data_IF_549982514103
#
_entry.id   IF_549982514103
#
_cell.length_a   1.000
_cell.length_b   1.000
_cell.length_c   1.000
_cell.angle_alpha   90.00
_cell.angle_beta   90.00
_cell.angle_gamma   90.00
#
_symmetry.space_group_name_H-M   'P 1'
#
loop_
_entity.id
_entity.type
_entity.pdbx_description
1 polymer ?
#
# COMPACT_ATOMS: atom_id res chain seq x y z
N UNK A 1 7.58 1.93 -0.07
CA UNK A 1 7.96 3.13 0.43
C UNK A 1 9.06 4.06 -0.34
N UNK A 2 8.73 4.49 -0.97
CA UNK A 2 9.69 5.78 -2.17
C UNK A 2 10.26 6.89 -1.62
N UNK A 3 11.44 7.19 -1.39
CA UNK A 3 12.06 8.25 -1.26
C UNK A 3 11.84 9.81 -2.12
N UNK A 4 11.66 9.49 -3.27
CA UNK A 4 10.95 10.16 -4.15
C UNK A 4 10.73 9.65 -4.85
N UNK A 5 10.29 10.60 -6.38
CA UNK A 5 9.16 9.65 -7.20
C UNK A 5 10.28 8.94 -8.48
N UNK A 6 11.27 9.29 -8.41
CA UNK A 6 12.20 8.07 -9.59
C UNK A 6 13.10 6.90 -8.40
N UNK A 7 12.82 6.90 -7.34
CA UNK A 7 13.34 5.51 -7.04
C UNK A 7 12.49 4.42 -7.40
N UNK A 8 13.55 3.78 -8.11
CA UNK A 8 13.54 2.27 -8.50
C UNK A 8 13.66 1.13 -7.33
N UNK A 9 13.88 1.48 -6.26
CA UNK A 9 14.31 0.43 -5.42
C UNK A 9 13.62 1.03 -3.98
N UNK A 10 12.38 0.86 -3.97
CA UNK A 10 11.06 1.20 -3.13
C UNK A 10 11.31 0.04 -1.90
N UNK A 11 10.68 0.70 -0.97
CA UNK A 11 10.63 -0.36 0.55
C UNK A 11 9.42 -1.20 0.31
N UNK A 12 9.42 -2.45 0.43
CA UNK A 12 8.17 -3.39 0.47
C UNK A 12 7.57 -3.12 1.69
N UNK A 13 6.54 -2.90 2.10
CA UNK A 13 5.76 -3.01 3.44
C UNK A 13 4.94 -3.99 3.84
N UNK A 14 4.85 -4.61 2.59
CA UNK A 14 3.73 -6.49 2.37
C UNK A 14 3.30 -6.12 1.31
N UNK A 15 2.80 -8.15 1.16
CA UNK A 15 1.67 -7.98 0.20
C UNK A 15 0.39 -8.53 1.09
N UNK A 16 -0.42 -8.07 -0.06
CA UNK A 16 -1.61 -8.05 0.68
C UNK A 16 -2.66 -9.11 -0.17
N UNK A 17 -3.96 -9.52 0.43
CA UNK A 17 -5.14 -9.98 -0.67
C UNK A 17 -6.44 -9.12 -0.42
N UNK A 18 -6.82 -8.50 -1.39
CA UNK A 18 -8.45 -7.96 -0.70
C UNK A 18 -9.33 -9.36 -1.00
N UNK A 19 -10.29 -9.47 -0.16
CA UNK A 19 -11.07 -10.74 -0.29
C UNK A 19 -12.37 -10.20 -1.40
N UNK A 20 -12.84 -10.62 -2.27
CA UNK A 20 -13.96 -10.14 -2.66
C UNK A 20 -15.14 -10.70 -2.27
N UNK A 21 -15.06 -11.76 -1.30
CA UNK A 21 -16.05 -12.32 -0.66
C UNK A 21 -16.32 -11.82 1.13
N UNK A 22 -15.50 -10.56 1.26
CA UNK A 22 -15.09 -10.09 2.72
C UNK A 22 -15.91 -9.05 2.63
N UNK A 23 -16.08 -8.13 3.79
CA UNK A 23 -16.34 -6.60 4.20
C UNK A 23 -16.15 -5.89 3.04
N UNK A 24 -16.73 -4.49 2.48
CA UNK A 24 -16.42 -3.71 1.43
C UNK A 24 -15.12 -2.72 1.44
N UNK A 25 -14.91 -2.83 3.44
CA UNK A 25 -13.58 -2.10 3.80
C UNK A 25 -12.87 -3.02 4.49
N UNK A 26 -11.25 -3.50 3.94
CA UNK A 26 -10.60 -4.47 5.06
C UNK A 26 -9.56 -3.66 4.92
N UNK A 27 -9.11 -4.31 6.61
CA UNK A 27 -7.80 -3.05 6.81
C UNK A 27 -6.43 -4.13 6.76
N UNK A 28 -5.43 -3.93 6.83
CA UNK A 28 -4.19 -4.95 6.26
C UNK A 28 -3.15 -3.75 7.04
N UNK A 29 -2.79 -4.66 8.52
CA UNK A 29 -1.30 -4.34 9.02
C UNK A 29 -0.13 -4.47 8.18
N UNK A 30 0.80 -3.68 8.26
CA UNK A 30 1.95 -3.88 7.50
C UNK A 30 2.51 -5.01 8.10
N UNK A 31 3.21 -6.13 7.18
CA UNK A 31 4.37 -7.20 7.57
C UNK A 31 5.73 -6.65 7.86
N UNK A 32 6.50 -5.56 7.13
CA UNK A 32 7.32 -4.81 7.36
C UNK A 32 7.39 -3.58 7.49
N UNK A 33 8.08 -3.38 9.44
CA UNK A 33 8.15 -2.15 9.90
C UNK A 33 9.02 -1.35 8.82
N UNK A 34 8.88 0.02 8.55
CA UNK A 34 9.93 0.69 8.31
C UNK A 34 10.65 1.21 9.59
N UNK A 35 11.68 1.71 9.39
CA UNK A 35 12.32 2.25 10.40
C UNK A 35 12.64 3.61 10.15
N UNK A 36 12.60 4.38 9.13
CA UNK A 36 12.10 5.73 8.78
C UNK A 36 10.72 5.96 8.05
N UNK A 37 10.12 7.06 8.30
CA UNK A 37 8.84 7.54 7.51
C UNK A 37 8.90 7.42 6.18
N UNK A 38 7.59 7.47 5.54
CA UNK A 38 7.70 8.01 4.26
C UNK A 38 6.74 8.40 3.63
N UNK A 39 6.95 9.26 3.05
CA UNK A 39 5.72 10.89 2.29
C UNK A 39 5.01 10.04 0.91
N UNK A 40 5.93 9.35 0.44
CA UNK A 40 5.37 8.88 -1.10
C UNK A 40 5.50 7.27 -0.85
N UNK A 41 4.24 6.99 -0.95
CA UNK A 41 3.71 5.10 -0.94
C UNK A 41 3.25 5.20 -2.28
N UNK A 42 3.67 3.90 -3.02
CA UNK A 42 3.47 2.86 -4.23
C UNK A 42 2.73 1.96 -3.79
N UNK A 43 1.33 1.68 -4.81
CA UNK A 43 0.80 0.49 -4.64
C UNK A 43 0.65 -0.16 -5.40
N UNK A 44 1.01 -1.39 -5.71
CA UNK A 44 0.76 -2.70 -6.64
C UNK A 44 -0.09 -3.55 -6.21
N UNK A 45 -0.70 -3.23 -7.84
CA UNK A 45 -1.78 -4.59 -7.77
C UNK A 45 -0.95 -5.91 -8.27
N UNK A 46 -1.14 -6.51 -8.15
CA UNK A 46 -0.82 -8.33 -8.55
C UNK A 46 -1.55 -8.19 -9.90
N UNK A 47 -2.50 -8.84 -9.06
CA UNK A 47 -3.83 -10.02 -9.73
C UNK A 47 -5.22 -9.13 -9.65
N UNK A 48 -6.51 -9.69 -10.16
CA UNK A 48 -7.64 -8.70 -9.61
C UNK A 48 -8.29 -9.95 -9.32
N UNK A 49 -9.96 -9.85 -9.30
CA UNK A 49 -10.85 -10.94 -9.56
C UNK A 49 -11.38 -11.49 -10.93
N UNK A 50 -10.35 -11.48 -11.90
CA UNK A 50 -11.27 -12.21 -12.91
C UNK A 50 -11.53 -11.30 -14.45
N UNK A 51 -11.72 -10.21 -13.54
CA UNK A 51 -11.12 -9.12 -15.25
C UNK A 51 -10.11 -9.02 -16.37
N UNK A 52 -10.39 -9.46 -17.31
CA UNK A 52 -9.36 -9.32 -18.56
C UNK A 52 -8.89 -7.94 -18.97
N UNK A 53 -9.67 -6.79 -18.64
CA UNK A 53 -9.09 -5.88 -19.32
C UNK A 53 -8.84 -4.70 -18.24
N UNK A 54 -9.51 -4.79 -17.08
CA UNK A 54 -8.93 -3.61 -16.29
C UNK A 54 -9.36 -4.10 -14.83
N UNK A 55 -8.09 -3.01 -13.82
CA UNK A 55 -8.79 -3.34 -12.32
C UNK A 55 -9.34 -2.35 -12.14
N UNK A 56 -10.37 -2.12 -11.12
CA UNK A 56 -11.12 -0.89 -10.51
C UNK A 56 -10.38 -0.88 -9.19
N UNK A 57 -10.39 0.51 -8.82
CA UNK A 57 -9.83 0.79 -7.65
C UNK A 57 -10.82 1.50 -7.07
N UNK A 58 -11.67 1.14 -5.82
CA UNK A 58 -12.48 2.72 -5.56
C UNK A 58 -11.73 3.47 -4.49
N UNK A 59 -11.05 3.53 -3.35
CA UNK A 59 -10.29 3.60 -1.90
C UNK A 59 -9.39 3.33 -1.35
N UNK A 60 -8.14 3.61 -1.76
CA UNK A 60 -6.69 3.15 -0.90
C UNK A 60 -6.69 4.44 0.51
N UNK A 61 -6.85 3.88 1.98
CA UNK A 61 -5.98 4.71 2.69
C UNK A 61 -5.15 4.10 3.46
N UNK A 62 -3.99 5.12 3.72
CA UNK A 62 -2.73 5.04 4.60
C UNK A 62 -2.69 5.65 5.56
N UNK A 63 -2.36 4.54 6.69
CA UNK A 63 -2.49 4.68 7.95
C UNK A 63 -1.04 5.11 8.60
N UNK A 64 -0.46 5.47 9.45
CA UNK A 64 0.81 6.08 10.00
C UNK A 64 0.95 6.71 11.19
N UNK A 65 1.69 6.52 11.58
CA UNK A 65 1.87 7.60 12.85
C UNK A 65 2.89 8.98 12.01
N UNK A 66 2.53 9.97 12.45
CA UNK A 66 2.92 11.58 11.21
C UNK A 66 4.14 12.18 12.77
N UNK A 67 4.29 11.69 13.93
CA UNK A 67 4.74 12.12 15.06
C UNK A 67 6.98 11.44 14.71
N UNK A 68 7.02 10.89 13.63
CA UNK A 68 7.99 10.23 13.50
C UNK A 68 8.81 11.71 12.40
N UNK A 69 7.85 12.46 11.52
CA UNK A 69 8.10 13.13 10.46
C UNK A 69 8.93 14.83 10.88
N UNK A 70 8.49 14.61 12.71
CA UNK A 70 8.63 16.19 13.45
C UNK A 70 10.61 15.50 13.77
N UNK A 71 11.62 16.32 12.66
CA UNK A 71 12.76 16.08 13.03
C UNK A 71 13.69 16.98 11.96
#
# INVERSE_FOLDING_TARGET
GLKDKDDTNGFLFGEFTYDNCGPPIQYFPVKNLAKEPYNIVEVKFLTNSGNTEFTCVYRIRIHGDLSSLKK
#
